data_IF_106314912107
#
_entry.id   IF_106314912107
#
_cell.length_a   1.000
_cell.length_b   1.000
_cell.length_c   1.000
_cell.angle_alpha   90.00
_cell.angle_beta   90.00
_cell.angle_gamma   90.00
#
_symmetry.space_group_name_H-M   'P 1'
#
loop_
_entity.id
_entity.type
_entity.pdbx_description
1 polymer ?
#
# COMPACT_ATOMS: atom_id res chain seq x y z
N UNK A 1 9.76 41.20 10.52
CA UNK A 1 10.08 40.83 9.00
C UNK A 1 9.02 39.93 8.87
N UNK A 2 7.45 40.24 8.45
CA UNK A 2 6.24 39.45 8.14
C UNK A 2 7.17 39.23 6.60
N UNK A 3 6.59 37.37 6.72
CA UNK A 3 6.94 37.42 5.08
C UNK A 3 5.38 36.45 5.08
N UNK A 4 4.43 37.29 3.86
CA UNK A 4 3.01 36.65 3.38
C UNK A 4 3.50 35.45 3.18
N UNK A 5 2.86 34.60 3.63
CA UNK A 5 3.17 32.80 3.29
C UNK A 5 2.13 32.92 2.67
N UNK A 6 2.39 33.00 1.18
CA UNK A 6 0.99 32.14 -0.01
C UNK A 6 -0.21 31.47 0.31
N UNK A 7 -1.15 30.80 0.38
CA UNK A 7 -1.92 30.39 0.78
C UNK A 7 -2.12 29.24 -0.40
N UNK A 8 -1.71 27.98 0.58
CA UNK A 8 -1.07 26.66 0.38
C UNK A 8 -1.93 26.08 -0.96
N UNK A 9 -1.20 25.73 -1.96
CA UNK A 9 -2.30 25.39 -3.33
C UNK A 9 -3.21 23.80 -2.72
N UNK A 10 -4.48 24.34 -2.80
CA UNK A 10 -5.06 23.19 -2.20
C UNK A 10 -4.96 21.78 -2.55
N UNK A 11 -4.86 20.86 -1.29
CA UNK A 11 -4.03 19.70 -1.53
C UNK A 11 -5.16 18.95 -2.18
N UNK A 12 -4.72 18.34 -3.20
CA UNK A 12 -5.58 17.54 -3.99
C UNK A 12 -5.13 16.27 -3.75
N UNK A 13 -5.96 15.12 -3.99
CA UNK A 13 -5.53 13.29 -3.92
C UNK A 13 -5.24 13.57 -5.44
N UNK A 14 -4.11 13.03 -5.51
CA UNK A 14 -3.68 12.83 -7.05
C UNK A 14 -3.23 11.12 -6.58
N UNK A 15 -3.53 10.44 -7.68
CA UNK A 15 -2.97 9.00 -8.18
C UNK A 15 -1.48 8.63 -7.43
N UNK A 16 -0.95 9.59 -7.49
CA UNK A 16 0.69 9.21 -6.79
C UNK A 16 0.80 9.60 -5.45
N UNK A 17 -0.36 10.32 -4.67
CA UNK A 17 -0.57 10.46 -3.59
C UNK A 17 -1.21 9.29 -2.64
N UNK A 18 -2.28 8.93 -3.87
CA UNK A 18 -2.83 7.83 -2.92
C UNK A 18 -2.21 6.78 -2.97
N UNK A 19 -1.12 6.18 -3.79
CA UNK A 19 -0.30 5.33 -4.08
C UNK A 19 1.20 5.38 -2.98
N UNK A 20 1.17 6.57 -2.47
CA UNK A 20 2.13 7.08 -1.66
C UNK A 20 1.52 7.06 -0.10
N UNK A 21 0.00 6.40 0.06
CA UNK A 21 -0.93 6.34 1.20
C UNK A 21 -0.74 5.34 1.83
N UNK A 22 -0.94 4.22 0.12
CA UNK A 22 -1.16 2.95 0.68
C UNK A 22 -0.24 2.30 0.96
N UNK A 23 1.17 2.63 0.22
CA UNK A 23 2.06 2.43 0.95
C UNK A 23 2.81 1.96 1.88
N UNK A 24 2.60 3.60 2.82
CA UNK A 24 2.59 3.71 4.26
C UNK A 24 1.65 3.73 4.71
N UNK A 25 0.52 2.55 4.39
CA UNK A 25 -0.36 2.10 5.27
C UNK A 25 -0.05 1.18 5.56
N UNK A 26 0.28 0.15 4.37
CA UNK A 26 0.82 -1.14 4.87
C UNK A 26 2.07 -1.40 5.47
N UNK A 27 3.05 -0.33 5.69
CA UNK A 27 4.29 -0.05 6.45
C UNK A 27 3.89 0.23 7.78
N UNK A 28 2.91 1.80 8.11
CA UNK A 28 2.86 1.52 9.41
C UNK A 28 1.31 1.10 10.05
N UNK A 29 0.64 0.81 9.45
CA UNK A 29 -1.28 0.73 10.22
C UNK A 29 -1.53 1.64 10.31
N UNK A 30 -1.42 2.81 10.11
CA UNK A 30 -1.67 3.91 11.09
C UNK A 30 -2.55 4.51 9.35
N UNK A 31 -3.68 5.08 9.73
CA UNK A 31 -3.83 6.42 8.70
C UNK A 31 -3.46 7.63 8.81
N UNK A 32 -3.19 7.79 9.80
CA UNK A 32 -2.36 9.26 10.59
C UNK A 32 -1.47 9.42 9.91
N UNK A 33 -0.53 8.64 10.05
CA UNK A 33 1.08 8.47 9.62
C UNK A 33 1.20 8.39 8.06
N UNK A 34 0.16 7.39 7.46
CA UNK A 34 -0.09 6.99 6.00
C UNK A 34 -0.70 8.84 5.09
N UNK A 35 -1.42 9.25 6.05
CA UNK A 35 -2.07 10.89 5.47
C UNK A 35 -0.69 11.67 5.74
N UNK A 36 -0.10 11.46 6.61
CA UNK A 36 1.23 12.39 6.65
C UNK A 36 2.21 12.26 5.50
N UNK A 37 2.73 11.30 5.52
CA UNK A 37 3.49 10.83 4.44
C UNK A 37 3.18 10.84 2.53
N UNK A 38 1.61 11.07 2.62
CA UNK A 38 0.93 11.72 1.72
C UNK A 38 0.85 13.36 1.24
N UNK A 39 1.83 13.78 2.48
CA UNK A 39 1.42 15.39 2.28
C UNK A 39 0.09 15.86 2.43
N UNK A 40 -1.01 14.80 3.46
CA UNK A 40 -2.10 14.98 3.19
C UNK A 40 -2.43 15.10 5.07
N UNK A 41 -3.71 15.54 5.18
CA UNK A 41 -4.51 15.63 6.66
C UNK A 41 -5.37 14.37 7.28
N UNK A 42 -4.89 13.41 7.79
CA UNK A 42 -6.27 12.17 8.17
C UNK A 42 -7.47 12.85 7.64
N UNK A 43 -8.09 13.67 8.42
CA UNK A 43 -9.52 13.95 7.37
C UNK A 43 -10.26 14.06 6.19
N UNK A 44 -8.90 14.46 5.45
CA UNK A 44 -8.83 14.49 4.18
C UNK A 44 -8.71 13.11 3.62
N UNK A 45 -8.07 12.49 3.95
CA UNK A 45 -8.26 10.66 3.43
C UNK A 45 -9.05 10.00 4.13
N UNK A 46 -10.05 10.28 5.34
CA UNK A 46 -11.32 9.97 5.66
C UNK A 46 -11.98 10.09 4.42
N UNK A 47 -12.34 11.52 4.10
CA UNK A 47 -13.14 12.07 3.06
C UNK A 47 -13.00 11.18 1.63
N UNK A 48 -11.72 11.38 1.27
CA UNK A 48 -11.22 10.28 0.20
C UNK A 48 -11.94 9.03 -0.05
N UNK A 49 -11.70 8.14 1.57
CA UNK A 49 -12.71 7.01 1.32
C UNK A 49 -14.14 6.65 1.47
N UNK A 50 -14.46 7.61 1.44
CA UNK A 50 -15.81 7.65 1.93
C UNK A 50 -16.61 7.91 0.07
N UNK A 51 -15.73 8.86 -0.28
CA UNK A 51 -15.94 9.60 -2.30
C UNK A 51 -15.53 8.18 -2.41
N UNK A 52 -14.67 7.43 -2.39
CA UNK A 52 -13.79 6.25 -3.45
C UNK A 52 -14.45 4.75 -2.44
N UNK A 53 -15.88 4.51 -1.99
CA UNK A 53 -16.20 3.53 -1.32
C UNK A 53 -16.59 2.60 -2.47
N UNK A 54 -16.85 1.79 -1.96
CA UNK A 54 -16.65 0.26 -3.42
C UNK A 54 -15.86 0.24 -4.65
N UNK A 55 -15.20 1.02 -4.62
CA UNK A 55 -14.01 1.40 -5.61
C UNK A 55 -13.00 0.71 -5.26
N UNK A 56 -11.76 0.23 -6.82
CA UNK A 56 -10.16 -0.84 -6.14
C UNK A 56 -9.21 -0.22 -4.88
N UNK A 57 -9.77 1.46 -4.91
CA UNK A 57 -8.78 2.20 -3.66
C UNK A 57 -9.05 1.36 -2.43
N UNK A 58 -10.50 1.84 -2.16
CA UNK A 58 -11.32 1.33 -0.86
C UNK A 58 -10.62 -0.51 -0.61
N UNK A 59 -11.04 -1.09 -1.26
CA UNK A 59 -10.47 -3.03 -1.73
C UNK A 59 -9.36 -2.43 -0.69
N UNK A 60 -8.08 -2.09 -1.79
CA UNK A 60 -6.82 -2.01 -1.57
C UNK A 60 -6.34 -1.43 -0.30
N UNK A 61 -6.98 -0.11 0.77
CA UNK A 61 -7.32 0.39 1.98
C UNK A 61 -7.33 -1.16 2.64
N UNK A 62 -8.23 -1.72 2.68
CA UNK A 62 -8.79 -2.36 3.67
C UNK A 62 -7.80 -3.55 3.20
N UNK A 63 -6.93 -4.18 2.37
CA UNK A 63 -5.99 -5.14 1.67
C UNK A 63 -4.42 -4.74 2.91
N UNK A 64 -4.56 -3.31 2.38
CA UNK A 64 -3.29 -3.34 3.42
C UNK A 64 -3.03 -3.31 4.78
N UNK A 65 -4.33 -2.61 5.28
CA UNK A 65 -4.48 -2.97 6.79
C UNK A 65 -4.48 -4.69 7.27
N UNK A 66 -5.14 -4.83 6.56
CA UNK A 66 -5.09 -6.69 6.67
C UNK A 66 -3.42 -7.05 6.84
N UNK A 67 -2.90 -7.03 5.26
CA UNK A 67 -1.26 -7.22 5.46
C UNK A 67 -1.03 -6.61 6.33
N UNK A 68 -0.33 -5.70 6.92
CA UNK A 68 0.19 -5.29 8.01
C UNK A 68 -0.14 -5.79 9.26
N UNK A 69 -1.80 -6.41 9.93
CA UNK A 69 -1.79 -7.15 11.04
C UNK A 69 -1.47 -8.52 10.69
N UNK A 70 -1.36 -8.89 9.46
CA UNK A 70 -0.99 -10.38 9.45
C UNK A 70 0.70 -10.31 9.32
N UNK A 71 1.13 -9.00 9.38
CA UNK A 71 2.70 -9.04 9.57
C UNK A 71 3.15 -9.06 11.25
N UNK A 72 2.53 -8.35 11.61
CA UNK A 72 2.36 -8.28 12.57
C UNK A 72 2.02 -9.67 13.75
N UNK A 73 1.11 -10.35 12.84
CA UNK A 73 0.08 -11.41 13.57
C UNK A 73 2.03 -12.84 13.19
N UNK A 74 2.60 -12.54 12.21
CA UNK A 74 3.72 -13.33 11.87
C UNK A 74 4.58 -13.34 12.09
N UNK A 75 5.58 -13.62 13.37
CA UNK A 75 6.49 -13.60 13.78
C UNK A 75 7.84 -13.84 13.09
N UNK A 76 7.69 -14.37 11.98
CA UNK A 76 8.74 -15.09 10.79
C UNK A 76 8.99 -13.68 9.40
N UNK A 77 7.04 -13.32 9.63
CA UNK A 77 7.02 -12.69 8.54
C UNK A 77 8.13 -10.89 8.07
N UNK A 78 9.12 -10.95 8.99
CA UNK A 78 10.24 -9.65 8.81
C UNK A 78 11.53 -10.99 8.53
N UNK A 79 11.55 -12.03 8.29
CA UNK A 79 12.95 -12.63 8.69
C UNK A 79 12.92 -13.53 7.22
N UNK A 80 11.56 -13.30 6.56
CA UNK A 80 11.61 -13.97 4.96
C UNK A 80 11.49 -13.59 3.87
N UNK A 81 12.96 -12.61 3.74
CA UNK A 81 13.04 -11.68 2.43
C UNK A 81 14.66 -11.63 2.19
N UNK A 82 14.97 -11.99 1.56
CA UNK A 82 15.14 -12.66 -0.08
C UNK A 82 15.51 -13.97 0.00
N UNK A 83 14.58 -15.06 -0.20
CA UNK A 83 15.41 -16.51 -0.67
C UNK A 83 14.26 -17.09 -1.50
N UNK A 84 13.27 -15.95 -2.44
CA UNK A 84 12.01 -16.32 -3.00
C UNK A 84 12.84 -16.26 -4.44
N UNK A 85 14.06 -16.94 -5.04
CA UNK A 85 14.84 -16.82 -5.93
C UNK A 85 14.19 -18.37 -6.83
N UNK A 86 13.36 -19.27 -5.70
CA UNK A 86 12.86 -20.48 -6.67
C UNK A 86 11.45 -20.28 -7.35
N UNK A 87 11.47 -20.01 -8.52
CA UNK A 87 10.34 -20.02 -10.22
C UNK A 87 10.17 -21.41 -9.39
N UNK A 88 8.90 -21.97 -9.34
CA UNK A 88 7.85 -23.01 -9.91
C UNK A 88 8.43 -23.53 -11.67
N UNK A 89 9.29 -24.51 -11.38
CA UNK A 89 10.11 -25.25 -12.42
C UNK A 89 8.77 -25.40 -13.57
N UNK A 90 8.57 -25.00 -15.08
CA UNK A 90 7.17 -25.66 -15.68
C UNK A 90 7.72 -27.31 -15.60
N UNK A 91 6.37 -27.59 -15.93
CA UNK A 91 6.23 -28.79 -15.20
C UNK A 91 6.97 -29.97 -16.27
N UNK A 92 7.82 -31.07 -15.99
CA UNK A 92 7.92 -32.47 -17.23
C UNK A 92 7.23 -32.43 -18.46
N UNK A 93 8.16 -31.89 -19.26
CA UNK A 93 7.30 -32.00 -20.90
C UNK A 93 7.68 -33.30 -20.98
N UNK A 94 6.36 -34.21 -21.04
CA UNK A 94 6.54 -35.12 -22.12
C UNK A 94 7.90 -35.49 -23.12
N UNK A 95 9.05 -36.11 -22.94
CA UNK A 95 9.31 -37.15 -23.85
C UNK A 95 9.83 -38.43 -23.35
N UNK A 96 8.80 -39.41 -23.48
CA UNK A 96 9.14 -40.96 -23.75
C UNK A 96 8.45 -41.34 -24.62
N UNK A 97 9.17 -41.34 -25.85
CA UNK A 97 9.20 -42.17 -27.32
C UNK A 97 10.19 -42.73 -27.45
N UNK A 98 10.77 -43.55 -28.01
CA UNK A 98 10.28 -44.78 -28.62
C UNK A 98 10.63 -46.23 -28.15
N UNK A 99 10.15 -47.32 -27.98
CA UNK A 99 10.90 -48.28 -28.82
C UNK A 99 9.92 -49.52 -29.57
#
# INVERSE_FOLDING_TARGET
MEQPATPPARAIWTPSRQRIFLAALLETGSVARAALAAGMSRSSAHGLRKRLAGTPFDRAWDHALTLHARRLADPFADTLAPEATAAPRPAPVASASPR
#
